data_IF_266375673500
#
_entry.id   IF_266375673500
#
_cell.length_a   1.000
_cell.length_b   1.000
_cell.length_c   1.000
_cell.angle_alpha   90.00
_cell.angle_beta   90.00
_cell.angle_gamma   90.00
#
_symmetry.space_group_name_H-M   'P 1'
#
loop_
_entity.id
_entity.type
_entity.pdbx_description
1 polymer ?
#
# COMPACT_ATOMS: atom_id res chain seq x y z
N UNK A 1 -15.64 18.26 -10.84
CA UNK A 1 -14.83 18.46 -10.16
C UNK A 1 -13.90 17.38 -10.23
N UNK A 2 -12.35 17.88 -9.74
CA UNK A 2 -11.16 16.75 -9.70
C UNK A 2 -11.70 15.85 -8.28
N UNK A 3 -10.86 14.68 -8.32
CA UNK A 3 -11.25 13.56 -7.69
C UNK A 3 -10.30 14.18 -6.77
N UNK A 4 -10.60 14.08 -5.43
CA UNK A 4 -9.61 14.43 -4.45
C UNK A 4 -9.24 13.36 -4.02
N UNK A 5 -7.97 12.88 -3.22
CA UNK A 5 -7.90 12.02 -2.15
C UNK A 5 -8.01 12.37 -0.85
N UNK A 6 -8.86 11.65 -0.32
CA UNK A 6 -9.44 12.33 1.17
C UNK A 6 -8.83 11.27 2.20
N UNK A 7 -8.55 10.20 1.87
CA UNK A 7 -8.41 9.35 3.19
C UNK A 7 -7.58 7.96 2.55
N UNK A 8 -6.27 7.62 3.72
CA UNK A 8 -5.35 6.79 3.29
C UNK A 8 -5.31 5.49 4.15
N UNK A 9 -5.78 4.35 4.10
CA UNK A 9 -5.78 3.37 5.02
C UNK A 9 -4.47 2.36 4.63
N UNK A 10 -3.69 2.27 5.82
CA UNK A 10 -2.58 1.18 5.58
C UNK A 10 -2.79 -0.29 6.72
N UNK A 11 -2.95 -1.50 5.90
CA UNK A 11 -2.75 -2.83 6.31
C UNK A 11 -2.17 -3.45 6.51
N UNK A 12 -1.88 -4.43 7.39
CA UNK A 12 -0.79 -4.94 8.12
C UNK A 12 -1.98 -6.15 7.43
N UNK A 13 -1.05 -6.71 6.40
CA UNK A 13 -1.73 -8.79 6.02
C UNK A 13 -0.84 -9.30 5.85
N UNK A 14 -0.70 -10.73 6.19
CA UNK A 14 0.01 -11.71 6.16
C UNK A 14 -0.88 -13.00 6.30
N UNK A 15 0.07 -13.82 5.13
CA UNK A 15 -0.73 -15.19 4.84
C UNK A 15 0.69 -16.03 5.19
N UNK A 16 -0.11 -17.09 5.92
CA UNK A 16 0.84 -18.41 6.98
C UNK A 16 1.08 -19.70 5.59
N UNK A 17 2.02 -18.80 4.75
CA UNK A 17 2.68 -19.71 3.49
C UNK A 17 3.53 -20.47 3.91
N UNK A 18 4.02 -20.31 5.18
CA UNK A 18 5.19 -21.18 6.01
C UNK A 18 4.64 -22.50 6.42
N UNK A 19 3.36 -22.82 6.23
CA UNK A 19 2.70 -23.72 7.06
C UNK A 19 3.10 -24.71 6.17
N UNK A 20 2.88 -24.50 4.81
CA UNK A 20 3.67 -25.69 3.39
C UNK A 20 4.45 -25.76 3.11
N UNK A 21 5.53 -24.47 3.46
CA UNK A 21 6.62 -23.44 2.86
C UNK A 21 6.63 -23.25 1.36
N UNK A 22 5.96 -22.63 1.08
CA UNK A 22 5.57 -22.25 -0.03
C UNK A 22 6.31 -20.97 -0.35
N UNK A 23 7.20 -20.71 -1.32
CA UNK A 23 8.46 -19.72 -1.99
C UNK A 23 9.17 -19.61 -0.97
N UNK A 24 9.83 -21.00 0.03
CA UNK A 24 10.83 -21.13 0.92
C UNK A 24 12.25 -21.47 -0.47
N UNK A 25 13.18 -20.70 0.14
CA UNK A 25 14.25 -20.93 -0.86
C UNK A 25 15.82 -20.69 0.08
N UNK A 26 16.89 -20.73 -0.41
CA UNK A 26 17.99 -20.83 0.50
C UNK A 26 18.26 -19.93 1.61
N UNK A 27 17.59 -18.92 1.23
CA UNK A 27 18.19 -17.69 2.54
C UNK A 27 16.39 -17.45 3.20
N UNK A 28 15.43 -17.42 2.77
CA UNK A 28 14.35 -17.31 3.35
C UNK A 28 13.52 -18.93 3.78
N UNK A 29 14.16 -19.55 4.53
CA UNK A 29 13.51 -21.27 4.42
C UNK A 29 11.73 -21.22 4.98
N UNK A 30 11.14 -19.90 5.21
CA UNK A 30 9.72 -20.07 6.08
C UNK A 30 9.52 -18.67 5.82
N UNK A 31 9.30 -18.29 4.55
CA UNK A 31 8.52 -17.05 4.47
C UNK A 31 6.63 -17.18 4.34
N UNK A 32 6.13 -15.92 5.38
CA UNK A 32 5.03 -15.58 5.69
C UNK A 32 4.44 -14.34 4.79
N UNK A 33 4.17 -14.68 3.22
CA UNK A 33 3.90 -14.07 2.16
C UNK A 33 2.93 -12.73 3.23
N UNK A 34 3.58 -11.33 2.96
CA UNK A 34 2.83 -10.49 3.10
C UNK A 34 2.90 -9.40 2.79
N UNK A 35 1.80 -7.89 2.82
CA UNK A 35 1.55 -6.75 2.22
C UNK A 35 1.17 -6.07 3.31
N UNK A 36 1.96 -5.03 3.07
CA UNK A 36 1.90 -3.64 3.42
C UNK A 36 0.92 -3.34 2.27
N UNK A 37 -0.27 -3.49 2.84
CA UNK A 37 -1.47 -3.22 1.93
C UNK A 37 -2.19 -0.90 2.25
N UNK A 38 -1.99 -0.30 1.06
CA UNK A 38 -2.68 0.52 1.16
C UNK A 38 -3.64 0.92 0.36
N UNK A 39 -4.53 1.59 0.84
CA UNK A 39 -5.74 2.27 0.26
C UNK A 39 -5.56 3.75 -0.05
N UNK A 40 -6.29 4.27 -1.26
CA UNK A 40 -6.37 5.86 -1.69
C UNK A 40 -8.01 5.84 -1.46
N UNK A 41 -8.58 6.56 -0.47
CA UNK A 41 -10.17 6.66 -0.75
C UNK A 41 -10.24 8.24 -1.56
N UNK A 42 -11.24 8.25 -2.36
CA UNK A 42 -11.18 9.75 -2.57
C UNK A 42 -12.77 10.44 -2.68
N UNK A 43 -12.76 11.27 -2.64
CA UNK A 43 -14.35 12.02 -2.57
C UNK A 43 -15.10 11.70 -3.36
N UNK A 44 -14.85 11.09 -4.90
CA UNK A 44 -16.04 10.65 -5.66
C UNK A 44 -17.54 9.73 -5.05
N UNK A 45 -18.78 10.28 -5.17
CA UNK A 45 -19.64 9.54 -4.63
C UNK A 45 -20.14 7.73 -5.28
N UNK A 46 -19.63 7.36 -6.60
CA UNK A 46 -18.78 6.52 -6.89
C UNK A 46 -17.96 5.10 -6.06
N UNK A 47 -17.79 5.78 -4.85
CA UNK A 47 -16.60 5.26 -4.25
C UNK A 47 -15.11 4.85 -5.14
N UNK A 48 -14.71 5.26 -5.88
CA UNK A 48 -13.92 5.31 -6.19
C UNK A 48 -12.49 4.99 -5.44
N UNK A 49 -11.62 4.26 -5.80
CA UNK A 49 -10.33 4.20 -4.29
C UNK A 49 -9.42 3.21 -5.22
N UNK A 50 -8.56 3.84 -5.03
CA UNK A 50 -6.84 3.38 -5.27
C UNK A 50 -5.93 2.40 -4.53
N UNK A 51 -5.87 1.42 -5.39
CA UNK A 51 -5.66 0.00 -4.33
C UNK A 51 -3.61 -0.16 -4.58
N UNK A 52 -2.68 -0.50 -3.70
CA UNK A 52 -1.28 -0.67 -3.69
C UNK A 52 -0.94 -1.47 -2.94
N UNK A 53 0.30 -2.16 -2.91
CA UNK A 53 0.59 -2.82 -2.55
C UNK A 53 2.34 -2.61 -2.21
N UNK A 54 3.22 -3.29 -0.85
CA UNK A 54 4.56 -3.92 -1.23
C UNK A 54 3.94 -5.09 -0.24
N UNK A 55 5.39 -5.46 -1.40
CA UNK A 55 5.27 -6.93 -0.49
C UNK A 55 6.87 -7.21 0.09
N UNK A 56 6.50 -8.20 1.60
CA UNK A 56 7.43 -8.76 2.52
C UNK A 56 7.19 -10.12 2.73
N UNK A 57 8.06 -10.57 3.31
CA UNK A 57 7.84 -12.39 3.90
C UNK A 57 7.92 -12.41 5.27
N UNK A 58 6.78 -11.51 5.79
CA UNK A 58 6.68 -11.68 7.40
C UNK A 58 6.99 -10.43 7.97
N UNK A 59 7.69 -11.05 8.95
CA UNK A 59 8.72 -9.94 9.87
C UNK A 59 8.71 -8.99 8.90
N UNK A 60 8.67 -7.26 9.75
CA UNK A 60 9.08 -6.07 8.59
C UNK A 60 7.92 -5.59 8.17
N UNK A 61 6.91 -6.27 8.23
CA UNK A 61 5.50 -5.95 7.14
C UNK A 61 5.21 -4.68 7.97
N UNK A 62 4.70 -5.14 9.62
CA UNK A 62 4.31 -3.45 10.07
C UNK A 62 5.27 -2.41 10.32
N UNK A 63 6.55 -2.26 9.72
CA UNK A 63 7.61 -1.48 9.14
C UNK A 63 7.40 -0.76 7.88
N UNK A 64 6.91 -1.14 7.23
CA UNK A 64 6.62 -1.02 5.86
C UNK A 64 5.00 0.01 5.86
N UNK A 65 4.11 -0.77 6.39
CA UNK A 65 3.00 -0.07 7.18
C UNK A 65 2.99 1.18 7.87
N UNK A 66 4.09 1.42 8.80
CA UNK A 66 4.36 2.42 9.34
C UNK A 66 4.36 3.54 8.60
N UNK A 67 5.51 2.60 7.50
CA UNK A 67 6.00 3.85 6.05
C UNK A 67 5.08 4.22 5.70
N UNK A 68 4.19 3.82 4.96
CA UNK A 68 2.80 4.10 4.23
C UNK A 68 2.24 4.88 5.04
N UNK A 69 1.94 5.13 6.30
CA UNK A 69 1.21 5.96 7.19
C UNK A 69 1.83 7.29 7.37
N UNK A 70 3.28 7.44 7.34
CA UNK A 70 3.94 8.48 7.27
C UNK A 70 4.20 9.34 6.15
N UNK A 71 3.72 8.70 4.62
CA UNK A 71 4.07 9.32 3.20
C UNK A 71 2.26 9.51 3.38
N UNK A 72 1.69 9.08 3.79
CA UNK A 72 -0.25 9.46 3.90
C UNK A 72 -0.07 10.74 3.93
N UNK A 73 0.32 11.78 4.67
CA UNK A 73 -0.05 13.24 4.17
C UNK A 73 0.35 13.77 3.34
N UNK A 74 1.72 13.57 2.75
CA UNK A 74 2.19 13.94 1.39
C UNK A 74 0.90 14.18 0.12
N UNK A 75 -0.13 12.76 0.07
CA UNK A 75 -0.91 12.17 -0.57
C UNK A 75 -2.14 12.71 -0.16
N UNK A 76 -2.67 12.86 0.78
CA UNK A 76 -3.65 13.40 1.16
C UNK A 76 -4.10 14.80 0.51
N UNK A 77 -5.22 15.06 0.34
CA UNK A 77 -5.92 16.44 -0.83
C UNK A 77 -5.26 16.64 -1.73
N UNK A 78 -4.30 15.59 -2.37
CA UNK A 78 -3.92 15.81 -3.54
C UNK A 78 -4.89 15.55 -4.40
N UNK A 79 -5.24 15.99 -5.82
CA UNK A 79 -6.17 15.50 -6.72
C UNK A 79 -5.60 14.96 -8.10
N UNK A 80 -6.43 13.52 -7.93
CA UNK A 80 -5.70 12.53 -9.18
C UNK A 80 -5.25 13.27 -10.68
N UNK A 81 -5.82 14.63 -11.23
CA UNK A 81 -5.77 15.58 -12.19
C UNK A 81 -4.19 15.85 -11.93
N UNK A 82 -3.76 16.12 -11.11
CA UNK A 82 -2.40 17.15 -10.62
C UNK A 82 -1.54 16.06 -10.50
N UNK A 83 -1.97 15.16 -10.11
CA UNK A 83 -0.83 13.85 -9.97
C UNK A 83 -0.95 13.04 -11.56
N UNK A 84 -2.01 13.00 -12.35
CA UNK A 84 -1.87 12.52 -13.83
C UNK A 84 -0.67 13.51 -14.86
N UNK A 85 -1.46 15.01 -14.71
CA UNK A 85 -0.39 16.34 -15.13
C UNK A 85 1.01 16.18 -14.77
N UNK A 86 1.34 15.92 -14.04
CA UNK A 86 2.74 15.45 -13.74
C UNK A 86 3.43 14.68 -12.84
N UNK A 87 3.31 13.02 -12.90
CA UNK A 87 3.27 12.45 -12.82
C UNK A 87 5.04 12.09 -11.96
N UNK A 88 5.55 12.58 -12.80
CA UNK A 88 7.13 12.53 -12.30
C UNK A 88 7.97 13.90 -10.93
N UNK A 89 7.24 14.87 -11.42
CA UNK A 89 6.66 15.79 -10.35
C UNK A 89 6.35 15.72 -9.23
N UNK A 90 5.44 14.51 -9.28
CA UNK A 90 4.64 13.90 -7.98
C UNK A 90 5.59 12.83 -7.22
N UNK A 91 6.32 12.26 -8.09
CA UNK A 91 7.53 11.14 -7.31
C UNK A 91 8.85 11.60 -7.02
#
# INVERSE_FOLDING_TARGET
MPTTITGIDALDIRFPTSRERDGSDAMSPDPDYSAAYAILHTDRPDRLTGHGLTFTAGRGNELCVAAIRSLAPLVHGLTLEHIKDDMAGFW
#
